data_IF_418076588022
#
_entry.id   IF_418076588022
#
_cell.length_a   1.000
_cell.length_b   1.000
_cell.length_c   1.000
_cell.angle_alpha   90.00
_cell.angle_beta   90.00
_cell.angle_gamma   90.00
#
_symmetry.space_group_name_H-M   'P 1'
#
loop_
_entity.id
_entity.type
_entity.pdbx_description
1 polymer ?
#
# COMPACT_ATOMS: atom_id res chain seq x y z
N UNK A 1 -11.45 6.74 -17.90
CA UNK A 1 -12.08 6.09 -18.00
C UNK A 1 -12.50 5.53 -16.72
N UNK A 2 -13.92 5.44 -16.75
CA UNK A 2 -13.93 5.25 -15.13
C UNK A 2 -14.48 3.13 -15.46
N UNK A 3 -13.94 2.31 -15.19
CA UNK A 3 -13.54 1.16 -15.00
C UNK A 3 -14.31 0.97 -14.14
N UNK A 4 -15.60 -0.44 -13.75
CA UNK A 4 -16.72 -0.77 -13.14
C UNK A 4 -15.85 -2.30 -12.89
N UNK A 5 -15.44 -3.01 -11.87
CA UNK A 5 -15.01 -3.96 -11.80
C UNK A 5 -15.76 -5.42 -10.94
N UNK A 6 -16.07 -6.05 -11.35
CA UNK A 6 -17.13 -6.96 -10.63
C UNK A 6 -16.33 -8.84 -9.75
N UNK A 7 -15.79 -8.44 -8.71
CA UNK A 7 -15.51 -9.72 -8.24
C UNK A 7 -15.79 -10.97 -7.90
N UNK A 8 -15.93 -12.09 -8.56
CA UNK A 8 -15.90 -13.27 -7.73
C UNK A 8 -14.97 -14.02 -7.19
N UNK A 9 -15.03 -13.63 -5.65
CA UNK A 9 -14.42 -14.70 -4.95
C UNK A 9 -13.64 -15.87 -5.19
N UNK A 10 -14.65 -16.84 -5.24
CA UNK A 10 -14.26 -18.11 -5.75
C UNK A 10 -12.91 -19.08 -5.10
N UNK A 11 -12.25 -18.85 -5.27
CA UNK A 11 -10.88 -19.94 -4.61
C UNK A 11 -10.08 -19.05 -3.58
N UNK A 12 -10.06 -18.05 -3.83
CA UNK A 12 -9.96 -16.68 -2.60
C UNK A 12 -10.46 -17.01 -1.58
N UNK A 13 -12.30 -17.11 -1.54
CA UNK A 13 -12.61 -17.12 -0.12
C UNK A 13 -12.14 -18.47 0.54
N UNK A 14 -11.90 -19.39 0.16
CA UNK A 14 -11.06 -20.61 0.28
C UNK A 14 -9.73 -20.27 1.33
N UNK A 15 -8.70 -19.06 1.47
CA UNK A 15 -7.85 -19.33 2.24
C UNK A 15 -8.25 -19.58 3.81
N UNK A 16 -7.78 -20.50 4.20
CA UNK A 16 -8.57 -20.72 5.92
C UNK A 16 -6.94 -20.35 6.25
N UNK A 17 -7.30 -20.44 7.63
CA UNK A 17 -6.80 -19.62 8.98
C UNK A 17 -5.63 -20.94 8.95
N UNK A 18 -6.02 -22.09 8.68
CA UNK A 18 -5.23 -23.45 9.16
C UNK A 18 -3.81 -23.18 7.28
N UNK A 19 -4.09 -23.32 6.78
CA UNK A 19 -3.53 -22.76 5.49
C UNK A 19 -2.06 -21.71 6.18
N UNK A 20 -2.55 -20.24 6.10
CA UNK A 20 -1.68 -19.16 6.75
C UNK A 20 -0.83 -20.16 8.10
N UNK A 21 -1.41 -20.73 8.76
CA UNK A 21 -0.53 -21.28 10.18
C UNK A 21 0.10 -22.44 10.10
N UNK A 22 0.05 -23.05 8.87
CA UNK A 22 1.10 -23.93 8.40
C UNK A 22 1.95 -23.27 7.29
N UNK A 23 1.98 -22.39 7.13
CA UNK A 23 3.28 -21.29 6.22
C UNK A 23 3.95 -20.45 6.95
N UNK A 24 3.39 -20.55 8.62
CA UNK A 24 4.06 -20.17 9.30
C UNK A 24 5.83 -19.99 9.67
N UNK A 25 6.60 -20.67 8.77
CA UNK A 25 7.91 -20.94 8.72
C UNK A 25 8.61 -20.06 7.45
N UNK A 26 7.49 -20.23 6.20
CA UNK A 26 7.35 -19.36 5.01
C UNK A 26 7.79 -17.83 5.78
N UNK A 27 6.39 -16.87 6.55
CA UNK A 27 6.17 -16.09 6.97
C UNK A 27 7.20 -15.54 7.90
N UNK A 28 7.73 -16.50 8.35
CA UNK A 28 9.15 -15.84 9.46
C UNK A 28 10.39 -16.13 9.05
N UNK A 29 10.43 -16.36 7.88
CA UNK A 29 11.93 -16.16 7.11
C UNK A 29 11.57 -15.13 6.18
N UNK A 30 10.50 -14.28 5.81
CA UNK A 30 10.01 -13.14 4.84
C UNK A 30 10.66 -11.91 5.66
N UNK A 31 11.13 -11.02 4.78
CA UNK A 31 11.66 -9.45 5.21
C UNK A 31 10.63 -8.55 5.12
N UNK A 32 9.70 -8.78 4.31
CA UNK A 32 8.17 -8.06 3.67
C UNK A 32 7.18 -8.97 3.61
N UNK A 33 5.83 -9.04 4.59
CA UNK A 33 4.39 -9.46 4.29
C UNK A 33 3.71 -8.56 3.42
N UNK A 34 3.32 -8.60 2.39
CA UNK A 34 2.29 -7.77 2.06
C UNK A 34 0.87 -8.58 1.84
N UNK A 35 -0.19 -7.75 1.70
CA UNK A 35 -1.43 -8.37 2.03
C UNK A 35 -2.13 -7.50 0.84
N UNK A 36 -3.86 -7.97 0.44
CA UNK A 36 -4.61 -7.27 0.03
C UNK A 36 -5.99 -7.86 0.79
N UNK A 37 -6.94 -7.15 0.47
CA UNK A 37 -8.48 -7.35 1.34
C UNK A 37 -9.33 -8.27 -0.22
N UNK A 38 -8.66 -8.96 -0.70
CA UNK A 38 -9.53 -9.47 -1.44
C UNK A 38 -9.50 -11.65 -1.11
N UNK A 39 -8.81 -11.66 0.53
CA UNK A 39 -9.38 -12.74 0.87
C UNK A 39 -10.29 -12.75 1.92
N UNK A 40 -9.83 -13.86 2.72
CA UNK A 40 -10.89 -13.68 4.02
C UNK A 40 -10.13 -12.79 5.17
N UNK A 41 -10.31 -11.58 5.78
CA UNK A 41 -10.11 -10.64 6.78
C UNK A 41 -9.12 -11.41 7.70
N UNK A 42 -9.81 -12.57 8.64
CA UNK A 42 -9.37 -13.11 9.49
C UNK A 42 -7.51 -13.94 9.34
N UNK A 43 -7.77 -14.60 7.80
CA UNK A 43 -6.72 -14.61 7.56
C UNK A 43 -5.47 -14.15 6.95
N UNK A 44 -6.03 -12.92 6.57
CA UNK A 44 -5.02 -11.84 6.35
C UNK A 44 -4.59 -10.88 7.70
N UNK A 45 -5.33 -10.97 8.71
CA UNK A 45 -5.01 -10.65 9.89
C UNK A 45 -4.12 -11.51 10.33
N UNK A 46 -4.17 -12.85 10.51
CA UNK A 46 -3.11 -13.98 11.05
C UNK A 46 -2.06 -13.84 10.59
N UNK A 47 -1.84 -13.59 8.46
CA UNK A 47 -0.62 -13.48 7.85
C UNK A 47 0.05 -11.99 8.25
N UNK A 48 -0.65 -11.18 8.66
CA UNK A 48 0.34 -10.55 8.99
C UNK A 48 0.85 -10.62 10.71
N UNK A 49 -0.51 -10.99 11.35
CA UNK A 49 0.47 -11.07 12.82
C UNK A 49 1.61 -11.83 13.18
N UNK A 50 1.55 -12.98 12.76
CA UNK A 50 2.73 -13.85 12.48
C UNK A 50 3.95 -13.37 11.80
N UNK A 51 3.86 -12.91 10.57
CA UNK A 51 4.90 -11.71 10.16
C UNK A 51 5.71 -10.71 10.87
N UNK A 52 4.73 -9.63 11.63
CA UNK A 52 4.99 -8.64 12.84
C UNK A 52 5.52 -9.40 13.76
N UNK A 53 5.79 -10.87 14.09
CA UNK A 53 5.49 -11.40 15.24
C UNK A 53 7.92 -12.00 15.20
N UNK A 54 7.66 -11.99 13.75
CA UNK A 54 8.90 -12.59 13.63
C UNK A 54 9.87 -11.49 12.99
N UNK A 55 9.54 -10.23 13.04
CA UNK A 55 10.25 -9.14 12.53
C UNK A 55 9.88 -8.62 11.27
N UNK A 56 9.09 -9.01 10.16
CA UNK A 56 9.12 -8.80 9.06
C UNK A 56 8.37 -7.29 8.78
N UNK A 57 8.47 -6.29 7.73
CA UNK A 57 7.82 -5.53 7.50
C UNK A 57 6.22 -5.85 7.20
N UNK A 58 5.30 -5.35 7.92
CA UNK A 58 3.84 -5.81 7.40
C UNK A 58 3.73 -4.69 6.96
N UNK A 59 2.97 -5.22 5.09
CA UNK A 59 2.36 -3.92 4.41
C UNK A 59 0.79 -4.48 3.72
N UNK A 60 0.28 -2.90 3.89
CA UNK A 60 -1.31 -3.75 3.63
C UNK A 60 -1.97 -3.05 2.62
N UNK A 61 -2.59 -3.19 1.26
CA UNK A 61 -2.85 -2.25 0.51
C UNK A 61 -4.51 -3.11 0.65
N UNK A 62 -5.17 -1.41 1.42
CA UNK A 62 -6.91 -1.55 1.92
C UNK A 62 -7.60 -1.70 0.40
N UNK A 63 -6.80 -2.34 -0.35
CA UNK A 63 -8.34 -2.64 -1.74
C UNK A 63 -8.79 -3.81 -1.66
N UNK A 64 -10.42 -3.92 -1.92
CA UNK A 64 -11.10 -2.95 -2.44
C UNK A 64 -11.88 -2.02 -1.17
N UNK A 65 -12.31 -0.60 -1.57
CA UNK A 65 -12.44 0.22 -0.84
C UNK A 65 -13.48 -0.55 -0.01
N UNK A 66 -14.25 -0.96 -0.45
CA UNK A 66 -16.09 -1.94 0.02
C UNK A 66 -15.20 -3.08 0.95
N UNK A 67 -14.31 -3.53 1.03
CA UNK A 67 -13.64 -4.76 1.37
C UNK A 67 -14.32 -4.65 2.67
N UNK A 68 -14.16 -5.76 4.15
CA UNK A 68 -14.62 -5.65 5.21
C UNK A 68 -13.04 -5.32 6.12
N UNK A 69 -12.57 -4.90 6.93
CA UNK A 69 -11.84 -4.00 7.88
C UNK A 69 -11.67 -3.92 9.01
N UNK A 70 -11.40 -4.22 10.00
CA UNK A 70 -10.95 -4.00 11.50
C UNK A 70 -10.10 -2.90 11.57
N UNK A 71 -9.77 -1.97 12.67
CA UNK A 71 -9.15 -1.54 13.39
C UNK A 71 -8.21 -2.09 14.03
N UNK A 72 -8.28 -3.41 14.31
CA UNK A 72 -7.07 -4.45 14.68
C UNK A 72 -5.98 -4.73 13.17
N UNK A 73 -6.77 -4.86 12.28
CA UNK A 73 -6.11 -5.36 11.21
C UNK A 73 -5.28 -4.21 10.69
N UNK A 74 -5.78 -2.96 10.73
CA UNK A 74 -4.94 -1.75 9.78
C UNK A 74 -3.73 -1.58 11.36
N UNK A 75 -3.80 -1.72 12.52
CA UNK A 75 -2.65 -1.56 13.10
C UNK A 75 -1.67 -2.65 13.16
N UNK A 76 -1.87 -3.79 13.12
CA UNK A 76 -0.65 -4.68 11.72
C UNK A 76 -0.05 -4.29 11.08
N UNK A 77 -0.25 -3.05 10.16
CA UNK A 77 0.33 -3.21 9.20
C UNK A 77 1.33 -2.14 9.75
N UNK A 78 2.23 -2.01 9.20
CA UNK A 78 3.48 -0.93 9.80
C UNK A 78 3.45 0.07 8.22
N UNK A 79 3.31 -0.39 7.31
CA UNK A 79 2.55 0.29 6.26
C UNK A 79 1.12 0.20 5.54
N UNK A 80 0.66 0.81 5.82
CA UNK A 80 -0.65 1.22 5.22
C UNK A 80 -1.02 2.29 3.91
N UNK A 81 -1.28 1.33 2.59
CA UNK A 81 -1.34 2.24 1.00
C UNK A 81 -2.45 2.01 0.55
N UNK A 82 -3.78 3.06 1.28
CA UNK A 82 -4.77 3.13 0.54
C UNK A 82 -4.78 4.36 -0.94
N UNK A 83 -5.65 3.97 -1.67
CA UNK A 83 -5.69 5.01 -2.85
C UNK A 83 -6.81 6.10 -2.51
N UNK A 84 -7.20 6.86 -2.66
CA UNK A 84 -8.32 7.95 -2.58
C UNK A 84 -9.88 7.69 -2.25
N UNK A 85 -10.44 6.79 -3.35
CA UNK A 85 -10.87 6.00 -2.76
C UNK A 85 -11.12 5.26 -1.31
N UNK A 86 -9.94 4.32 -1.14
CA UNK A 86 -10.33 3.39 -0.30
C UNK A 86 -9.75 4.30 1.28
N UNK A 87 -8.84 5.57 1.14
CA UNK A 87 -8.79 6.16 2.25
C UNK A 87 -10.34 6.50 3.03
N UNK A 88 -10.59 7.33 2.22
CA UNK A 88 -11.99 8.03 2.24
C UNK A 88 -13.19 7.20 2.82
N UNK A 89 -13.12 5.92 2.10
CA UNK A 89 -13.90 4.24 2.90
C UNK A 89 -13.47 4.36 4.22
N UNK A 90 -12.41 4.10 4.39
CA UNK A 90 -11.65 3.72 5.52
C UNK A 90 -11.95 5.12 6.65
N UNK A 91 -11.45 6.24 6.91
CA UNK A 91 -11.83 7.34 7.46
C UNK A 91 -13.76 7.34 7.94
N UNK A 92 -14.35 6.83 7.08
CA UNK A 92 -15.83 6.72 7.07
C UNK A 92 -16.25 5.73 7.76
N UNK A 93 -15.40 4.09 7.59
CA UNK A 93 -15.94 3.24 8.90
C UNK A 93 -15.11 3.64 10.09
N UNK A 94 -13.92 3.80 10.08
CA UNK A 94 -13.26 3.85 11.64
C UNK A 94 -12.95 5.06 12.15
N UNK A 95 -12.86 6.28 11.42
CA UNK A 95 -12.89 7.37 12.07
C UNK A 95 -14.31 8.55 12.40
N UNK A 96 -15.00 7.87 11.63
CA UNK A 96 -16.53 8.51 11.74
C UNK A 96 -16.62 10.06 10.48
N UNK A 97 -15.38 10.13 9.82
CA UNK A 97 -14.94 11.38 9.22
C UNK A 97 -15.19 11.25 7.65
N UNK A 98 -16.28 12.14 7.14
CA UNK A 98 -16.30 12.11 5.50
C UNK A 98 -15.55 12.85 5.02
N UNK A 99 -14.99 12.36 3.27
CA UNK A 99 -14.24 12.95 2.62
C UNK A 99 -14.54 12.42 1.58
N UNK A 100 -14.70 13.42 0.55
CA UNK A 100 -15.06 12.80 -0.92
C UNK A 100 -13.35 12.84 -1.51
N UNK A 101 -13.85 11.17 -2.19
CA UNK A 101 -12.37 11.09 -2.66
C UNK A 101 -11.82 11.65 -3.41
N UNK A 102 -12.65 12.68 -4.22
CA UNK A 102 -11.72 13.07 -5.03
C UNK A 102 -11.02 14.69 -4.67
N UNK A 103 -11.64 14.75 -3.35
CA UNK A 103 -10.89 16.20 -2.86
C UNK A 103 -9.50 15.50 -2.03
N UNK A 104 -9.47 14.25 -1.56
CA UNK A 104 -7.89 13.91 -0.99
C UNK A 104 -7.12 14.60 -1.66
N UNK A 105 -7.10 13.85 -3.18
CA UNK A 105 -5.62 14.81 -3.24
C UNK A 105 -5.14 16.47 -3.46
N UNK A 106 -6.34 17.11 -2.99
CA UNK A 106 -6.46 18.93 -2.94
C UNK A 106 -6.15 19.19 -1.43
N UNK A 107 -6.60 18.18 -0.50
CA UNK A 107 -6.05 18.60 1.10
C UNK A 107 -4.74 19.10 0.69
N UNK A 108 -4.73 20.29 1.99
CA UNK A 108 -3.09 20.38 2.54
C UNK A 108 -2.61 19.54 3.44
N UNK A 109 -0.90 19.14 3.16
CA UNK A 109 -0.44 18.29 3.70
C UNK A 109 -0.33 18.45 5.53
N UNK A 110 -1.12 19.09 5.87
CA UNK A 110 -1.07 18.94 7.29
C UNK A 110 -2.60 18.47 7.70
N UNK A 111 -3.32 18.99 7.49
CA UNK A 111 -4.89 18.29 7.11
C UNK A 111 -4.90 16.97 6.63
N UNK A 112 -4.30 16.26 6.04
CA UNK A 112 -4.16 14.64 4.85
C UNK A 112 -3.01 13.87 6.22
N UNK A 113 -2.17 14.54 6.38
CA UNK A 113 -1.74 13.98 7.75
C UNK A 113 -2.03 13.53 9.10
N UNK A 114 -3.04 14.93 9.51
CA UNK A 114 -3.79 14.55 10.41
C UNK A 114 -4.85 13.37 10.50
N UNK A 115 -5.49 13.35 9.81
CA UNK A 115 -6.74 12.39 9.15
C UNK A 115 -5.88 10.77 9.16
N UNK A 116 -4.56 10.79 8.08
CA UNK A 116 -3.47 9.06 8.42
C UNK A 116 -3.49 9.13 9.64
N UNK A 117 -3.17 9.98 11.02
CA UNK A 117 -3.08 10.05 12.35
C UNK A 117 -4.33 9.46 12.83
N UNK A 118 -5.23 9.75 12.73
CA UNK A 118 -6.59 9.25 12.93
C UNK A 118 -6.70 8.12 12.67
N UNK A 119 -6.52 7.64 11.51
CA UNK A 119 -7.00 6.47 11.34
C UNK A 119 -5.66 5.37 11.52
N UNK A 120 -4.20 5.70 11.93
CA UNK A 120 -4.07 4.80 11.62
C UNK A 120 -2.74 5.32 12.98
N UNK A 121 -2.56 5.01 14.51
CA UNK A 121 -1.27 5.86 14.88
C UNK A 121 0.05 5.45 14.95
N UNK A 122 -0.03 3.98 14.89
CA UNK A 122 1.79 3.58 15.14
C UNK A 122 2.27 2.83 13.41
N UNK A 123 1.40 3.63 12.18
CA UNK A 123 1.92 2.88 11.13
C UNK A 123 2.28 3.94 10.17
N UNK A 124 3.18 3.73 8.95
CA UNK A 124 3.11 4.91 7.98
C UNK A 124 1.76 4.70 6.95
N UNK A 125 1.59 5.53 6.62
CA UNK A 125 0.12 5.56 5.18
C UNK A 125 1.09 6.41 4.39
N UNK A 126 0.44 5.80 3.11
CA UNK A 126 1.04 5.94 1.90
C UNK A 126 -0.27 6.16 0.77
N UNK A 127 -0.75 7.38 0.78
CA UNK A 127 -1.98 7.72 0.09
C UNK A 127 -1.52 7.97 -1.09
N UNK A 128 -2.13 6.98 -2.15
CA UNK A 128 -1.75 6.64 -3.18
C UNK A 128 -2.81 7.79 -4.36
N UNK A 129 -2.47 8.72 -5.12
CA UNK A 129 -3.19 9.98 -5.51
C UNK A 129 -3.18 9.61 -6.80
N UNK A 130 -3.19 9.05 -7.28
CA UNK A 130 -3.32 8.63 -9.31
C UNK A 130 -1.98 9.34 -9.75
N UNK A 131 -2.65 10.48 -10.79
CA UNK A 131 -1.72 11.41 -11.44
C UNK A 131 -0.95 12.59 -10.64
N UNK A 132 -1.21 12.80 -9.37
CA UNK A 132 -0.20 13.94 -8.84
C UNK A 132 0.58 13.24 -8.07
N UNK A 133 0.36 12.23 -7.82
CA UNK A 133 1.67 10.72 -7.07
C UNK A 133 1.30 10.51 -5.62
N UNK A 134 2.06 10.45 -4.75
CA UNK A 134 1.93 10.15 -3.76
C UNK A 134 1.89 10.97 -2.33
N UNK A 135 0.68 10.80 -0.86
CA UNK A 135 1.16 11.30 -0.34
C UNK A 135 1.79 10.38 1.43
N UNK A 136 2.45 11.05 1.99
CA UNK A 136 3.27 9.98 2.87
C UNK A 136 3.13 10.67 4.55
N UNK A 137 2.71 9.64 5.02
CA UNK A 137 2.61 10.20 6.65
C UNK A 137 3.08 9.00 7.26
N UNK A 138 3.78 9.69 8.18
CA UNK A 138 4.63 8.44 9.47
C UNK A 138 3.88 8.74 10.24
N UNK A 139 4.40 7.90 11.86
CA UNK A 139 3.96 8.03 13.05
C UNK A 139 5.25 8.64 13.66
N UNK A 140 5.00 9.43 14.55
CA UNK A 140 5.85 10.47 15.06
C UNK A 140 6.99 10.04 15.34
N UNK A 141 6.84 8.88 16.32
CA UNK A 141 8.21 7.76 17.02
C UNK A 141 8.59 7.21 15.82
N UNK A 142 7.84 7.14 14.56
CA UNK A 142 9.08 6.31 13.59
C UNK A 142 8.82 6.98 12.21
N UNK A 143 9.79 8.00 11.94
CA UNK A 143 9.85 8.37 10.93
C UNK A 143 11.09 7.68 9.67
N UNK A 144 10.76 6.50 10.06
CA UNK A 144 11.87 5.72 9.10
C UNK A 144 12.85 5.84 8.00
N UNK A 145 13.47 6.56 8.85
CA UNK A 145 14.77 7.46 8.47
C UNK A 145 14.53 8.60 7.49
N UNK A 146 13.37 9.11 7.44
CA UNK A 146 13.36 10.37 6.89
C UNK A 146 13.19 11.31 7.44
N UNK A 147 13.43 12.97 7.01
CA UNK A 147 13.43 14.06 8.38
C UNK A 147 11.93 14.76 8.13
N UNK A 148 10.99 14.15 7.84
CA UNK A 148 9.69 14.96 8.26
C UNK A 148 8.87 13.83 8.10
N UNK A 149 7.54 14.30 8.98
CA UNK A 149 6.62 13.12 9.13
C UNK A 149 5.81 13.22 8.22
N UNK A 150 5.68 14.10 7.48
CA UNK A 150 4.54 13.72 6.33
C UNK A 150 5.07 14.36 4.42
N UNK A 151 5.57 14.15 3.42
CA UNK A 151 5.75 14.85 2.43
C UNK A 151 4.80 14.27 0.84
N UNK A 152 4.96 14.99 -0.09
CA UNK A 152 4.44 14.63 -1.25
C UNK A 152 5.23 13.85 -1.93
N UNK A 153 5.26 12.97 -2.91
CA UNK A 153 6.25 12.71 -4.20
C UNK A 153 5.07 12.35 -5.35
N UNK A 154 5.63 13.86 -6.27
CA UNK A 154 4.63 14.02 -7.63
C UNK A 154 5.03 12.79 -8.24
N UNK A 155 3.81 12.46 -9.20
CA UNK A 155 4.05 10.83 -10.24
C UNK A 155 4.88 11.10 -11.13
N UNK A 156 5.14 9.92 -11.67
CA UNK A 156 6.26 9.80 -12.75
C UNK A 156 5.69 10.45 -13.85
N UNK A 157 6.45 11.17 -14.62
CA UNK A 157 5.90 11.64 -16.31
C UNK A 157 5.98 10.45 -17.14
N UNK A 158 4.78 9.84 -17.33
CA UNK A 158 4.90 8.63 -18.10
C UNK A 158 3.78 8.84 -19.51
N UNK A 159 3.69 7.67 -20.42
CA UNK A 159 2.86 8.19 -21.48
C UNK A 159 1.62 7.36 -20.59
N UNK A 160 0.72 7.28 -20.36
CA UNK A 160 -0.51 6.82 -19.94
C UNK A 160 -1.63 6.04 -20.85
N UNK A 161 -1.41 4.64 -21.08
CA UNK A 161 -2.32 3.63 -21.85
C UNK A 161 -3.57 3.47 -21.19
N UNK A 162 -2.90 2.62 -19.84
CA UNK A 162 -4.51 1.91 -19.14
C UNK A 162 -3.39 1.96 -17.38
N UNK A 163 -4.27 2.30 -16.59
CA UNK A 163 -3.97 2.35 -15.55
C UNK A 163 -4.68 1.38 -14.35
N UNK A 164 -4.67 0.09 -15.06
CA UNK A 164 -4.93 -1.03 -14.97
C UNK A 164 -3.63 -1.94 -13.93
N UNK A 165 -3.65 -1.84 -12.42
CA UNK A 165 -2.99 -2.67 -11.97
C UNK A 165 -2.07 -1.67 -11.42
N UNK A 166 -1.66 -0.38 -11.51
CA UNK A 166 -0.75 0.15 -11.14
C UNK A 166 -0.01 0.40 -9.83
N UNK A 167 -1.70 0.72 -8.77
CA UNK A 167 -1.53 0.34 -7.11
C UNK A 167 -0.93 -1.19 -6.93
N UNK A 168 -0.71 -1.80 -7.74
CA UNK A 168 -0.35 -3.63 -7.60
C UNK A 168 1.40 -3.08 -8.12
N UNK A 169 1.41 -2.63 -8.70
CA UNK A 169 2.80 -2.46 -9.50
C UNK A 169 3.32 -1.42 -8.51
N UNK A 170 2.70 -0.14 -7.62
CA UNK A 170 3.39 0.67 -6.80
C UNK A 170 3.76 -0.69 -5.61
N UNK A 171 2.50 -1.25 -4.80
CA UNK A 171 2.87 -1.97 -3.97
C UNK A 171 4.12 -2.97 -4.01
N UNK A 172 3.71 -3.64 -5.12
CA UNK A 172 5.05 -4.46 -5.11
C UNK A 172 6.07 -3.72 -5.15
N UNK A 173 6.44 -3.31 -5.60
CA UNK A 173 7.89 -2.53 -6.45
C UNK A 173 8.58 -1.34 -4.45
N UNK A 174 7.34 -1.06 -3.56
CA UNK A 174 7.68 -0.79 -2.84
C UNK A 174 8.36 -1.82 -1.71
N UNK A 175 7.69 -2.84 -1.46
CA UNK A 175 7.64 -3.91 -0.93
C UNK A 175 9.46 -4.67 -1.34
N UNK A 176 9.60 -4.24 -2.76
CA UNK A 176 10.93 -5.24 -3.14
C UNK A 176 11.56 -4.39 -2.89
N UNK A 177 11.67 -2.60 -2.61
CA UNK A 177 12.81 -2.02 -2.29
C UNK A 177 13.24 -2.23 -0.92
N UNK A 178 11.70 -2.30 0.07
CA UNK A 178 12.05 -2.36 1.54
C UNK A 178 13.03 -3.38 1.69
N UNK A 179 12.53 -5.04 0.85
CA UNK A 179 13.09 -6.23 1.28
C UNK A 179 14.58 -6.12 0.74
N UNK A 180 15.01 -5.46 -0.31
CA UNK A 180 16.53 -5.06 -0.86
C UNK A 180 17.14 -3.98 -0.12
N UNK A 181 16.89 -2.89 0.89
CA UNK A 181 17.60 -2.02 1.73
C UNK A 181 16.87 -1.20 2.52
N UNK A 182 16.27 -2.04 3.73
CA UNK A 182 15.20 -1.48 4.41
C UNK A 182 15.43 -0.71 5.67
N UNK A 183 17.19 -0.50 5.70
CA UNK A 183 17.57 0.53 6.24
C UNK A 183 17.69 1.85 5.49
N UNK A 184 16.97 2.19 4.34
CA UNK A 184 17.15 3.54 3.82
C UNK A 184 15.82 4.25 3.75
N UNK A 185 15.88 5.65 3.79
CA UNK A 185 15.13 6.61 3.85
C UNK A 185 13.97 6.51 3.14
N UNK A 186 13.16 6.15 3.94
CA UNK A 186 12.03 5.49 3.04
C UNK A 186 11.10 6.21 2.16
N UNK A 187 11.62 7.47 1.47
CA UNK A 187 11.23 8.34 0.44
C UNK A 187 11.90 7.90 -0.82
N UNK A 188 13.07 6.93 -0.38
CA UNK A 188 13.35 6.40 -1.38
C UNK A 188 13.23 5.27 -2.08
N UNK A 189 12.22 4.21 -0.91
CA UNK A 189 11.20 3.02 -1.54
C UNK A 189 10.27 3.94 -2.47
N UNK A 190 9.84 4.50 -2.01
CA UNK A 190 8.53 5.60 -2.44
C UNK A 190 8.73 5.95 -3.74
N UNK A 191 9.57 6.64 -3.95
CA UNK A 191 10.44 6.75 -5.49
C UNK A 191 10.14 5.79 -6.60
N UNK A 192 11.01 4.89 -5.97
CA UNK A 192 11.65 3.49 -6.75
C UNK A 192 9.59 2.54 -7.11
N UNK A 193 8.63 2.73 -6.00
CA UNK A 193 7.84 2.30 -6.16
C UNK A 193 6.47 3.51 -7.17
N UNK A 194 6.67 4.34 -7.67
CA UNK A 194 6.18 5.59 -7.81
C UNK A 194 6.38 5.53 -9.44
N UNK A 195 7.96 5.00 -9.94
CA UNK A 195 8.47 4.72 -10.51
C UNK A 195 7.72 3.53 -11.90
N UNK A 196 8.04 2.34 -10.89
CA UNK A 196 7.41 1.32 -11.32
C UNK A 196 5.81 1.34 -11.33
N UNK A 197 4.67 2.24 -10.50
CA UNK A 197 3.30 2.53 -10.87
C UNK A 197 3.24 3.18 -12.18
N UNK A 198 3.86 3.94 -12.10
CA UNK A 198 4.21 5.20 -14.02
C UNK A 198 4.58 4.04 -14.71
N UNK A 199 5.69 3.66 -14.85
CA UNK A 199 5.71 2.51 -16.22
C UNK A 199 4.75 1.59 -16.15
N UNK A 200 4.03 0.86 -15.57
CA UNK A 200 3.18 -0.33 -15.47
C UNK A 200 2.19 0.09 -16.44
N UNK A 201 1.83 1.70 -16.66
CA UNK A 201 0.57 2.34 -17.15
C UNK A 201 0.86 2.68 -18.97
N UNK A 202 1.97 2.39 -19.34
CA UNK A 202 2.58 2.68 -20.25
C UNK A 202 2.24 1.83 -21.48
N UNK A 203 1.51 0.28 -20.96
CA UNK A 203 1.18 -0.60 -21.48
C UNK A 203 -0.51 -1.25 -20.97
N UNK A 204 -1.18 -1.61 -22.27
CA UNK A 204 -2.19 -2.68 -21.57
C UNK A 204 -2.07 -3.74 -20.65
N UNK A 205 -3.35 -3.79 -19.75
CA UNK A 205 -3.71 -4.85 -18.78
C UNK A 205 -2.56 -4.84 -17.12
N UNK A 206 -3.30 -5.51 -16.12
CA UNK A 206 -2.80 -6.13 -15.14
C UNK A 206 -1.26 -6.51 -14.61
N UNK A 207 -1.09 -7.23 -14.34
CA UNK A 207 -0.16 -8.65 -14.84
C UNK A 207 0.86 -8.55 -15.73
N UNK A 208 0.14 -8.47 -17.03
CA UNK A 208 0.82 -8.51 -17.79
C UNK A 208 1.95 -7.04 -18.01
N UNK A 209 1.05 -6.15 -17.55
CA UNK A 209 1.80 -4.66 -18.02
C UNK A 209 3.07 -4.58 -16.61
N UNK A 210 3.49 -5.21 -15.98
CA UNK A 210 4.31 -5.13 -14.76
C UNK A 210 5.86 -5.06 -15.14
N UNK A 211 6.21 -3.90 -14.72
CA UNK A 211 7.73 -3.52 -15.31
C UNK A 211 8.32 -4.31 -14.80
N UNK A 212 9.51 -5.07 -15.60
CA UNK A 212 10.48 -5.94 -14.88
C UNK A 212 11.39 -4.56 -14.63
N UNK A 213 12.73 -4.89 -13.47
CA UNK A 213 13.77 -4.22 -13.06
C UNK A 213 14.63 -4.28 -13.81
N UNK A 214 15.38 -3.67 -14.48
CA UNK A 214 16.69 -3.50 -15.22
C UNK A 214 17.76 -2.63 -15.01
N UNK A 215 19.02 -3.43 -15.14
CA UNK A 215 20.20 -2.74 -14.98
C UNK A 215 20.23 -1.14 -14.53
N UNK A 216 19.99 -0.45 -15.67
CA UNK A 216 19.48 1.16 -15.46
C UNK A 216 18.54 1.78 -14.24
N UNK A 217 17.97 0.91 -13.80
CA UNK A 217 17.04 0.98 -12.67
C UNK A 217 18.53 0.96 -11.06
N UNK A 218 19.12 0.73 -11.12
CA UNK A 218 20.15 0.58 -10.37
C UNK A 218 20.87 2.35 -10.06
N UNK A 219 20.90 2.27 -11.37
CA UNK A 219 21.87 3.96 -11.32
C UNK A 219 20.93 5.36 -11.25
N UNK A 220 19.57 5.45 -10.81
CA UNK A 220 19.13 6.49 -10.44
C UNK A 220 18.75 6.46 -8.71
N UNK A 221 19.40 5.82 -8.02
CA UNK A 221 19.63 5.45 -7.08
C UNK A 221 20.54 6.48 -5.79
#
# INVERSE_FOLDING_TARGET
GRNTIVIGPGANAALSLDFVQAQRALLGGAKVVLAQLESPVETIEAALAIAREAGATTVLNAAPADAPSSIGLLKLADVLTPNETEFAALLGRHVGERVDANDVAALDGASLHALCRKLVGNGTVVVTLGSVGVFVSHAEENLRGDTQPYYRVGAEQVQVLDTTGAGDAFNGALCASIAQDGEAAFIRHVRFANQFAGRSTEKEGAAVAMPHFTPGDAEQK
#
